data_IF_131472033980
#
_entry.id   IF_131472033980
#
_cell.length_a   1.000
_cell.length_b   1.000
_cell.length_c   1.000
_cell.angle_alpha   90.00
_cell.angle_beta   90.00
_cell.angle_gamma   90.00
#
_symmetry.space_group_name_H-M   'P 1'
#
loop_
_entity.id
_entity.type
_entity.pdbx_description
1 polymer ?
#
# COMPACT_ATOMS: atom_id res chain seq x y z
N UNK A 1 10.48 26.31 -87.60
CA UNK A 1 11.94 26.16 -86.30
C UNK A 1 12.24 27.30 -85.03
N UNK A 2 11.53 26.92 -84.15
CA UNK A 2 11.62 27.66 -82.67
C UNK A 2 11.59 26.66 -81.68
N UNK A 3 12.13 26.45 -80.72
CA UNK A 3 12.20 25.67 -79.85
C UNK A 3 10.96 26.13 -78.74
N UNK A 4 10.41 25.48 -77.84
CA UNK A 4 9.98 26.53 -76.54
C UNK A 4 9.39 24.96 -75.84
N UNK A 5 10.69 24.67 -75.01
CA UNK A 5 10.94 23.87 -74.10
C UNK A 5 9.40 24.07 -73.07
N UNK A 6 8.59 23.67 -72.83
CA UNK A 6 7.55 23.51 -71.69
C UNK A 6 8.51 22.73 -70.48
N UNK A 7 8.97 23.88 -69.49
CA UNK A 7 9.53 23.56 -68.22
C UNK A 7 8.63 23.14 -67.27
N UNK A 8 8.16 22.03 -67.00
CA UNK A 8 7.09 21.23 -66.34
C UNK A 8 8.28 21.61 -64.76
N UNK A 9 7.72 22.35 -63.90
CA UNK A 9 7.67 22.67 -62.67
C UNK A 9 7.05 21.88 -61.56
N UNK A 10 8.30 21.08 -61.07
CA UNK A 10 7.67 19.82 -60.01
C UNK A 10 7.56 20.56 -58.68
N UNK A 11 6.24 20.77 -58.29
CA UNK A 11 5.77 20.90 -57.02
C UNK A 11 6.17 19.72 -56.53
N UNK A 12 7.29 19.67 -55.21
CA UNK A 12 7.76 19.10 -54.57
C UNK A 12 6.73 19.29 -53.07
N UNK A 13 6.38 18.24 -52.77
CA UNK A 13 5.74 18.60 -51.15
C UNK A 13 5.40 19.62 -50.50
N UNK A 14 4.31 20.13 -50.80
CA UNK A 14 3.76 20.14 -49.35
C UNK A 14 2.56 18.94 -48.65
N UNK A 15 3.04 18.50 -47.85
CA UNK A 15 2.64 17.56 -46.95
C UNK A 15 3.35 17.60 -45.52
N UNK A 16 3.24 19.09 -45.02
CA UNK A 16 3.57 18.85 -43.75
C UNK A 16 2.44 18.62 -42.99
N UNK A 17 2.33 17.03 -42.61
CA UNK A 17 1.68 16.57 -41.86
C UNK A 17 2.26 16.77 -40.29
N UNK A 18 1.14 18.05 -39.64
CA UNK A 18 0.82 18.39 -38.53
C UNK A 18 0.54 17.26 -37.70
N UNK A 19 1.26 15.97 -37.76
CA UNK A 19 1.16 15.29 -36.87
C UNK A 19 1.90 15.93 -35.69
N UNK A 20 1.64 16.69 -34.72
CA UNK A 20 2.19 16.60 -32.77
C UNK A 20 1.44 15.17 -32.68
N UNK A 21 2.35 14.12 -33.00
CA UNK A 21 2.73 13.33 -32.13
C UNK A 21 3.44 13.98 -31.37
N UNK A 22 2.74 13.90 -30.07
CA UNK A 22 2.53 14.17 -28.56
C UNK A 22 3.89 13.16 -28.41
N UNK A 23 5.22 13.72 -28.16
CA UNK A 23 6.49 12.19 -27.74
C UNK A 23 5.39 11.47 -26.79
N UNK A 24 4.87 10.12 -27.39
CA UNK A 24 4.24 9.86 -26.18
C UNK A 24 5.15 9.43 -25.09
N UNK A 25 5.18 10.10 -23.75
CA UNK A 25 5.88 9.51 -23.05
C UNK A 25 5.59 8.14 -22.46
N UNK A 26 6.81 7.70 -22.46
CA UNK A 26 6.42 6.12 -22.22
C UNK A 26 5.28 6.12 -20.97
N UNK A 27 4.45 5.59 -21.17
CA UNK A 27 3.80 4.84 -20.39
C UNK A 27 4.45 4.33 -19.71
N UNK A 28 4.69 4.35 -18.31
CA UNK A 28 4.74 3.94 -17.15
C UNK A 28 4.19 2.53 -17.37
N UNK A 29 4.41 1.43 -17.77
CA UNK A 29 3.98 0.16 -17.60
C UNK A 29 4.22 -0.16 -16.43
N UNK A 30 2.64 -0.35 -15.44
CA UNK A 30 2.84 -0.36 -14.37
C UNK A 30 2.44 -2.33 -13.85
N UNK A 31 2.98 -2.25 -13.07
CA UNK A 31 3.30 -4.30 -12.76
C UNK A 31 2.47 -4.17 -11.54
N UNK A 32 1.50 -4.64 -10.97
CA UNK A 32 1.07 -5.39 -9.32
C UNK A 32 2.41 -5.70 -8.68
N UNK A 33 2.57 -5.13 -6.88
CA UNK A 33 3.16 -5.70 -6.51
C UNK A 33 3.20 -5.66 -4.58
N UNK A 34 3.44 -6.18 -3.78
CA UNK A 34 3.50 -6.00 -2.64
C UNK A 34 4.94 -5.75 -1.40
N UNK A 35 4.91 -5.07 -0.42
CA UNK A 35 5.92 -4.85 -0.27
C UNK A 35 5.78 -4.81 1.68
N UNK A 36 6.83 -5.07 2.45
CA UNK A 36 6.55 -5.18 3.91
C UNK A 36 8.35 -3.77 3.79
N UNK A 37 8.09 -2.94 4.82
CA UNK A 37 9.55 -2.18 5.14
C UNK A 37 9.38 -2.29 6.21
N UNK A 38 10.33 -2.54 6.94
CA UNK A 38 10.99 -2.07 8.27
C UNK A 38 11.44 -0.63 8.15
N UNK A 39 10.79 0.48 8.74
CA UNK A 39 10.79 2.23 8.87
C UNK A 39 12.21 2.12 10.33
N UNK A 40 13.17 2.99 10.11
CA UNK A 40 13.91 3.63 10.91
C UNK A 40 13.62 4.24 12.06
N UNK A 41 12.17 5.14 11.91
CA UNK A 41 11.71 5.82 12.42
C UNK A 41 11.04 5.75 13.25
N UNK A 42 12.03 6.36 14.89
CA UNK A 42 11.38 6.23 16.22
C UNK A 42 10.26 6.40 16.46
N UNK A 43 9.43 5.45 16.58
CA UNK A 43 7.83 5.76 17.36
C UNK A 43 7.50 6.45 18.41
N UNK A 44 6.75 7.31 18.28
CA UNK A 44 6.55 8.19 19.43
C UNK A 44 5.76 7.00 20.59
N UNK A 45 6.34 7.60 22.10
CA UNK A 45 6.20 6.92 23.10
C UNK A 45 4.75 5.97 22.67
N UNK A 46 5.35 4.59 22.87
CA UNK A 46 3.92 3.68 22.36
C UNK A 46 2.73 3.71 23.58
N UNK A 47 1.32 3.29 23.34
CA UNK A 47 1.03 3.30 23.73
C UNK A 47 0.62 2.87 25.19
N UNK A 48 0.87 3.23 26.46
CA UNK A 48 0.89 2.60 27.43
C UNK A 48 -0.04 1.23 27.65
N UNK A 49 -1.53 1.60 27.19
CA UNK A 49 -2.40 0.10 27.26
C UNK A 49 -1.66 -1.02 26.40
N UNK A 50 -0.45 -1.08 25.84
CA UNK A 50 -0.64 -2.05 24.67
C UNK A 50 0.54 -2.81 25.59
N UNK A 51 1.04 -2.62 26.55
CA UNK A 51 2.53 -3.10 27.50
C UNK A 51 1.36 -3.95 28.07
N UNK A 52 0.13 -3.29 28.92
CA UNK A 52 -0.57 -4.33 29.70
C UNK A 52 -0.86 -5.22 29.27
N UNK A 53 -1.80 -4.71 27.93
CA UNK A 53 -2.70 -6.24 27.29
C UNK A 53 -1.63 -7.28 26.29
N UNK A 54 -0.46 -6.87 26.67
CA UNK A 54 0.58 -7.68 25.96
C UNK A 54 1.13 -8.71 27.09
N UNK A 55 1.11 -8.02 27.87
CA UNK A 55 1.43 -8.51 29.69
C UNK A 55 0.76 -9.69 30.18
N UNK A 56 -0.58 -9.55 29.79
CA UNK A 56 -2.31 -9.82 30.47
C UNK A 56 -1.78 -11.34 29.18
N UNK A 57 -2.00 -11.18 28.01
CA UNK A 57 -1.40 -12.49 26.92
C UNK A 57 -0.93 -13.24 27.45
N UNK A 58 0.70 -12.69 27.50
CA UNK A 58 2.09 -13.85 28.68
C UNK A 58 1.56 -14.76 29.52
N UNK A 59 1.05 -14.16 30.10
CA UNK A 59 0.47 -14.71 31.47
C UNK A 59 -0.71 -15.56 31.32
N UNK A 60 -1.89 -14.92 30.51
CA UNK A 60 -3.52 -15.90 30.22
C UNK A 60 -2.82 -16.57 29.54
N UNK A 61 -2.22 -17.00 28.43
CA UNK A 61 -2.60 -17.18 26.91
C UNK A 61 -1.37 -18.30 26.65
N UNK A 62 -0.07 -17.59 27.57
CA UNK A 62 1.40 -18.29 27.16
C UNK A 62 1.55 -19.44 28.74
N UNK A 63 1.18 -18.75 29.40
CA UNK A 63 1.64 -19.42 31.21
C UNK A 63 2.52 -18.75 31.70
N UNK A 64 3.17 -17.52 31.41
CA UNK A 64 4.14 -16.71 31.89
C UNK A 64 3.88 -16.14 33.50
N UNK A 65 4.74 -16.64 34.12
CA UNK A 65 4.51 -15.65 35.14
C UNK A 65 4.55 -13.80 35.43
N UNK A 66 4.32 -13.29 36.09
CA UNK A 66 4.39 -12.01 35.97
C UNK A 66 5.70 -11.52 36.17
N UNK A 67 6.43 -12.22 37.09
CA UNK A 67 8.12 -11.73 36.88
C UNK A 67 8.76 -12.11 35.45
N UNK A 68 8.33 -13.12 35.00
CA UNK A 68 9.07 -13.85 33.52
C UNK A 68 8.39 -12.64 32.66
N UNK A 69 7.12 -12.37 33.16
CA UNK A 69 6.20 -11.39 31.58
C UNK A 69 7.01 -9.97 31.54
N UNK A 70 7.00 -9.59 33.08
CA UNK A 70 7.80 -8.28 32.98
C UNK A 70 9.29 -8.05 32.67
N UNK A 71 9.84 -9.71 32.74
CA UNK A 71 11.49 -9.22 32.03
C UNK A 71 11.81 -9.05 30.48
N UNK A 72 9.96 -10.08 29.74
CA UNK A 72 9.87 -10.36 28.27
C UNK A 72 9.93 -8.69 28.14
N UNK A 73 8.73 -7.89 28.76
CA UNK A 73 8.81 -6.57 28.39
C UNK A 73 9.69 -5.51 28.53
N UNK A 74 10.62 -5.60 29.39
CA UNK A 74 11.93 -5.24 29.94
C UNK A 74 12.72 -5.39 28.69
N UNK A 75 13.07 -6.22 28.04
CA UNK A 75 13.82 -6.65 26.75
C UNK A 75 13.29 -6.38 25.83
N UNK A 76 12.16 -5.82 25.50
CA UNK A 76 11.28 -5.66 24.40
C UNK A 76 11.66 -3.93 23.34
N UNK A 77 11.51 -4.27 21.97
CA UNK A 77 11.20 -3.33 21.41
C UNK A 77 10.19 -3.21 20.52
N UNK A 78 9.84 -1.79 20.02
CA UNK A 78 8.80 -1.41 18.89
C UNK A 78 9.49 -0.98 17.50
N UNK A 79 9.01 -1.79 16.84
CA UNK A 79 9.51 -1.46 15.82
C UNK A 79 7.92 -0.84 14.72
N UNK A 80 8.57 -0.05 13.85
CA UNK A 80 7.09 0.55 12.79
C UNK A 80 7.47 -0.40 11.25
N UNK A 81 6.30 -0.88 10.68
CA UNK A 81 7.02 -1.20 9.07
C UNK A 81 5.81 -0.61 8.28
N UNK A 82 5.95 -0.45 7.14
CA UNK A 82 5.14 0.43 6.10
C UNK A 82 4.91 -1.03 5.37
N UNK A 83 3.07 -0.90 5.00
CA UNK A 83 2.67 -2.10 3.97
C UNK A 83 2.24 -1.46 2.90
N UNK A 84 2.85 -1.39 1.81
CA UNK A 84 2.78 -1.43 0.75
C UNK A 84 1.96 -2.27 -0.66
N UNK A 85 1.04 -2.02 -1.04
CA UNK A 85 0.49 -3.01 -2.22
C UNK A 85 -0.42 -1.83 -3.34
N UNK A 86 0.74 -2.46 -4.48
CA UNK A 86 0.04 -1.98 -5.94
C UNK A 86 -1.21 -2.71 -6.60
N UNK A 87 -2.11 -2.21 -7.31
CA UNK A 87 -2.38 -3.38 -7.67
C UNK A 87 -3.44 -2.12 -8.97
N UNK A 88 -4.54 -2.96 -10.03
CA UNK A 88 -5.59 -2.59 -10.93
C UNK A 88 -6.49 -3.02 -10.71
N UNK A 89 -7.34 -1.91 -10.68
CA UNK A 89 -9.11 -2.52 -10.67
C UNK A 89 -9.21 -2.41 -11.96
N UNK A 90 -9.82 -2.95 -12.80
CA UNK A 90 -10.67 -2.81 -14.07
C UNK A 90 -11.87 -2.79 -13.90
N UNK A 91 -12.63 -2.09 -15.03
CA UNK A 91 -13.89 -1.78 -14.97
C UNK A 91 -14.12 -0.97 -16.25
N UNK A 92 -15.29 -1.27 -16.96
CA UNK A 92 -16.17 -1.11 -18.44
C UNK A 92 -14.51 -1.28 -19.34
N UNK A 93 -13.87 -1.84 -19.61
CA UNK A 93 -12.58 -2.10 -20.17
C UNK A 93 -11.34 -0.99 -19.84
N UNK A 94 -11.41 -0.51 -18.91
CA UNK A 94 -10.74 0.52 -18.17
C UNK A 94 -9.72 -0.24 -17.26
N UNK A 95 -8.52 0.32 -17.09
CA UNK A 95 -8.00 -0.07 -15.78
C UNK A 95 -7.35 1.09 -15.09
N UNK A 96 -7.69 0.97 -13.77
CA UNK A 96 -7.12 2.02 -12.89
C UNK A 96 -6.39 1.42 -11.61
N UNK A 97 -4.88 1.45 -11.85
CA UNK A 97 -4.00 1.50 -11.00
C UNK A 97 -3.75 2.26 -9.39
N UNK A 98 -3.68 1.66 -8.40
CA UNK A 98 -3.68 2.20 -7.02
C UNK A 98 -2.75 1.75 -6.58
N UNK A 99 -2.18 2.61 -5.25
CA UNK A 99 -1.57 2.01 -4.34
C UNK A 99 -2.39 2.43 -3.10
N UNK A 100 -2.61 1.00 -2.15
CA UNK A 100 -2.78 0.79 -0.89
C UNK A 100 -1.82 0.93 -0.05
N UNK A 101 -1.49 2.12 0.83
CA UNK A 101 -0.61 1.97 2.39
C UNK A 101 -0.73 2.02 3.27
N UNK A 102 -0.47 1.51 4.58
CA UNK A 102 -1.03 0.95 6.26
C UNK A 102 0.42 1.63 6.91
N UNK A 103 0.22 1.98 7.96
CA UNK A 103 1.88 1.36 9.18
C UNK A 103 1.12 0.73 9.73
N UNK A 104 2.57 -0.69 10.31
CA UNK A 104 2.26 -1.23 11.28
C UNK A 104 2.88 -0.76 12.94
N UNK A 105 2.40 -1.17 13.61
CA UNK A 105 3.63 -1.09 14.92
C UNK A 105 3.82 -2.36 15.32
N UNK A 106 5.08 -3.18 15.70
CA UNK A 106 5.06 -4.59 15.88
C UNK A 106 6.21 -4.40 17.14
N UNK A 107 5.33 -4.45 18.17
CA UNK A 107 6.22 -4.99 19.82
C UNK A 107 6.90 -6.17 19.45
N UNK A 108 8.14 -6.19 19.87
CA UNK A 108 9.19 -7.36 19.48
C UNK A 108 10.09 -7.74 21.13
N UNK A 109 10.22 -8.87 21.43
CA UNK A 109 10.98 -9.73 22.15
C UNK A 109 11.76 -10.71 21.81
N UNK A 110 12.94 -11.19 21.94
CA UNK A 110 13.74 -12.18 22.05
C UNK A 110 13.02 -13.43 21.74
N UNK A 111 11.36 -13.84 22.20
CA UNK A 111 10.75 -14.93 21.98
C UNK A 111 8.65 -14.76 21.53
N UNK A 112 9.01 -14.01 21.21
CA UNK A 112 7.14 -13.05 21.34
C UNK A 112 7.23 -11.78 20.49
N UNK A 113 6.38 -11.32 19.41
CA UNK A 113 6.18 -10.28 19.32
C UNK A 113 4.73 -10.38 19.31
N UNK A 114 4.47 -9.17 18.97
CA UNK A 114 2.64 -8.39 19.08
C UNK A 114 2.41 -7.10 17.59
N UNK A 115 1.38 -7.93 16.64
CA UNK A 115 0.72 -6.39 15.96
C UNK A 115 0.06 -5.50 16.66
N UNK A 116 0.63 -4.72 17.50
CA UNK A 116 -0.05 -3.49 18.21
C UNK A 116 -0.98 -2.62 17.68
N UNK A 117 -0.81 -2.52 16.56
CA UNK A 117 -1.54 -1.09 15.55
C UNK A 117 -1.21 -1.00 13.99
N UNK A 118 -2.13 -0.56 13.42
CA UNK A 118 -2.48 -0.66 12.33
C UNK A 118 -2.96 0.37 11.82
N UNK A 119 -2.90 1.44 11.12
CA UNK A 119 -3.22 2.58 10.66
C UNK A 119 -3.09 3.21 9.44
N UNK A 120 -4.27 2.56 8.40
CA UNK A 120 -4.24 3.27 7.31
C UNK A 120 -3.85 4.82 6.97
N UNK A 121 -2.91 4.71 5.63
CA UNK A 121 -2.75 6.27 5.63
C UNK A 121 -3.76 6.25 4.31
N UNK A 122 -3.72 5.95 3.32
CA UNK A 122 -4.56 6.62 2.55
C UNK A 122 -4.36 5.40 1.14
N UNK A 123 -5.73 5.12 0.19
CA UNK A 123 -5.20 4.72 -1.24
C UNK A 123 -4.99 5.47 -2.29
N UNK A 124 -4.06 5.75 -2.95
CA UNK A 124 -3.35 6.85 -3.87
C UNK A 124 -3.36 6.38 -5.15
N UNK A 125 -3.68 6.88 -6.39
CA UNK A 125 -3.54 6.75 -7.75
C UNK A 125 -2.14 6.14 -7.91
N UNK A 126 -1.83 5.53 -8.75
CA UNK A 126 -0.39 4.97 -9.30
C UNK A 126 0.07 6.48 -10.67
N UNK A 127 -0.89 6.56 -10.71
CA UNK A 127 -1.09 7.35 -12.52
C UNK A 127 -1.47 9.05 -12.28
N UNK A 128 -1.33 9.75 -12.59
CA UNK A 128 -1.73 11.09 -12.62
C UNK A 128 -2.69 11.57 -13.13
N UNK A 129 -3.09 10.61 -14.17
CA UNK A 129 -4.88 10.72 -15.06
C UNK A 129 -5.35 10.12 -14.19
N UNK A 130 -5.63 9.71 -13.01
CA UNK A 130 -6.24 8.76 -11.92
C UNK A 130 -6.62 9.36 -10.78
N UNK A 131 -7.65 10.48 -10.26
CA UNK A 131 -7.63 10.25 -9.11
C UNK A 131 -8.33 9.75 -8.33
N UNK A 132 -7.89 9.54 -6.53
CA UNK A 132 -8.78 8.52 -5.92
C UNK A 132 -9.66 9.22 -4.68
N UNK A 133 -11.22 9.03 -5.12
CA UNK A 133 -11.87 9.90 -3.93
C UNK A 133 -12.31 8.69 -2.86
N UNK A 134 -11.87 8.61 -1.09
CA UNK A 134 -12.20 8.07 -0.10
C UNK A 134 -13.52 7.85 -0.27
N UNK A 135 -14.52 7.01 -0.19
CA UNK A 135 -15.82 6.57 -0.12
C UNK A 135 -16.13 6.22 1.50
N UNK A 136 -16.78 7.07 2.36
CA UNK A 136 -17.48 6.42 3.88
C UNK A 136 -16.06 6.78 5.13
N UNK A 137 -16.34 5.86 6.45
CA UNK A 137 -14.82 6.22 7.09
C UNK A 137 -13.90 6.07 6.57
N UNK A 138 -12.81 6.98 6.92
CA UNK A 138 -11.40 6.83 6.73
C UNK A 138 -11.02 5.60 7.34
N UNK A 139 -11.29 5.12 8.73
CA UNK A 139 -10.58 3.99 9.62
C UNK A 139 -10.67 3.13 8.11
N UNK A 140 -9.62 2.25 7.96
CA UNK A 140 -9.31 0.64 7.44
C UNK A 140 -10.23 -0.01 8.08
N UNK A 141 -11.00 -0.94 7.37
CA UNK A 141 -11.46 -2.46 7.64
C UNK A 141 -10.39 -3.37 7.67
N UNK A 142 -10.33 -3.64 9.03
CA UNK A 142 -9.66 -4.63 9.65
C UNK A 142 -9.89 -5.93 9.59
N UNK A 143 -10.00 -7.25 8.79
CA UNK A 143 -10.72 -8.36 9.51
C UNK A 143 -9.89 -8.97 10.67
N UNK A 144 -10.62 -9.90 11.45
CA UNK A 144 -10.01 -10.70 12.49
C UNK A 144 -8.94 -10.87 13.21
N UNK A 145 -9.45 -9.31 13.70
CA UNK A 145 -7.48 -8.87 14.33
C UNK A 145 -8.17 -8.23 15.80
N UNK A 146 -7.79 -8.72 16.11
CA UNK A 146 -7.58 -8.40 18.17
C UNK A 146 -6.13 -7.34 18.13
N UNK A 147 -6.12 -6.05 18.56
CA UNK A 147 -5.09 -5.88 19.11
C UNK A 147 -5.22 -5.29 19.84
N UNK A 148 -3.67 -5.48 20.62
CA UNK A 148 -2.79 -6.48 20.49
C UNK A 148 -2.88 -7.57 20.18
N UNK A 149 -2.08 -8.45 19.52
CA UNK A 149 -2.08 -10.11 19.75
C UNK A 149 -0.80 -10.61 19.95
N UNK A 150 -0.32 -11.14 20.69
CA UNK A 150 0.83 -11.43 21.07
C UNK A 150 1.00 -13.30 20.06
N UNK A 151 1.74 -12.88 19.84
CA UNK A 151 2.42 -14.50 19.07
C UNK A 151 4.40 -14.81 19.50
N UNK A 152 4.23 -16.17 19.09
CA UNK A 152 5.78 -16.69 19.20
C UNK A 152 6.37 -16.17 18.08
N UNK A 153 7.68 -16.33 18.27
CA UNK A 153 8.98 -16.00 17.54
C UNK A 153 9.23 -17.26 16.49
N UNK A 154 8.02 -17.94 15.79
CA UNK A 154 8.19 -18.93 15.20
C UNK A 154 6.88 -19.03 14.35
N UNK A 155 5.45 -18.18 14.31
CA UNK A 155 4.63 -18.29 13.73
C UNK A 155 4.34 -16.63 13.26
N UNK A 156 4.17 -16.93 11.71
CA UNK A 156 3.49 -16.03 11.17
C UNK A 156 2.03 -15.58 11.36
N UNK A 157 1.60 -13.99 11.13
CA UNK A 157 0.09 -13.79 10.82
C UNK A 157 -0.60 -12.86 9.81
N UNK A 158 -1.61 -13.42 9.09
CA UNK A 158 -2.00 -12.90 8.26
C UNK A 158 -3.16 -11.90 8.46
N UNK A 159 -3.13 -10.91 7.68
CA UNK A 159 -4.24 -9.57 7.97
C UNK A 159 -4.44 -9.13 6.54
N UNK A 160 -5.74 -8.82 6.43
CA UNK A 160 -6.97 -8.56 5.67
C UNK A 160 -7.00 -7.07 6.05
N UNK A 161 -7.00 -6.25 4.74
CA UNK A 161 -7.28 -5.13 5.15
C UNK A 161 -7.72 -4.23 3.88
N UNK A 162 -8.61 -3.24 4.26
CA UNK A 162 -9.34 -2.85 2.94
C UNK A 162 -9.65 -1.51 2.87
N UNK A 163 -9.93 -0.65 1.60
CA UNK A 163 -10.62 0.68 2.03
C UNK A 163 -11.62 0.29 0.63
N UNK A 164 -12.52 2.13 1.04
CA UNK A 164 -13.68 1.82 -0.14
C UNK A 164 -13.66 3.24 -0.66
N UNK A 165 -13.23 3.04 -1.68
CA UNK A 165 -13.04 4.20 -2.83
C UNK A 165 -13.60 4.55 -3.93
N UNK A 166 -13.94 5.36 -4.75
CA UNK A 166 -14.20 5.74 -6.19
C UNK A 166 -12.77 6.23 -6.99
N UNK A 167 -12.78 5.69 -8.33
CA UNK A 167 -12.08 6.26 -9.08
C UNK A 167 -12.59 7.75 -9.75
N UNK A 168 -11.80 8.92 -10.01
CA UNK A 168 -12.23 10.17 -10.71
C UNK A 168 -11.15 9.99 -11.90
N UNK A 169 -11.96 9.58 -13.24
CA UNK A 169 -10.84 9.90 -15.06
C UNK A 169 -11.96 10.85 -15.17
N UNK A 170 -11.23 11.83 -16.05
CA UNK A 170 -11.81 12.84 -16.90
C UNK A 170 -12.82 13.35 -16.31
N UNK A 171 -12.97 13.76 -14.86
CA UNK A 171 -14.21 14.49 -14.54
C UNK A 171 -15.35 13.52 -13.92
N UNK A 172 -15.50 12.19 -14.23
CA UNK A 172 -16.73 10.88 -14.15
C UNK A 172 -16.41 10.25 -12.75
N UNK A 173 -16.94 9.40 -12.14
CA UNK A 173 -17.06 9.35 -10.56
C UNK A 173 -16.86 7.89 -11.16
N UNK A 174 -16.00 6.83 -10.88
CA UNK A 174 -16.28 5.33 -11.36
C UNK A 174 -15.94 4.56 -10.24
N UNK A 175 -17.39 3.57 -9.65
CA UNK A 175 -17.53 3.10 -8.26
C UNK A 175 -18.61 3.27 -7.59
N UNK A 176 -18.77 3.15 -5.76
CA UNK A 176 -17.40 2.76 -4.95
C UNK A 176 -17.08 1.39 -5.38
N UNK A 177 -15.76 0.92 -5.25
CA UNK A 177 -15.54 -0.30 -4.80
C UNK A 177 -14.62 0.06 -3.60
N UNK A 178 -15.07 -1.97 -3.44
CA UNK A 178 -14.41 -2.53 -2.19
C UNK A 178 -12.61 -2.61 -2.68
N UNK A 179 -11.33 -2.10 -2.12
CA UNK A 179 -10.27 -2.71 -2.90
C UNK A 179 -9.76 -3.49 -1.25
N UNK A 180 -9.20 -4.65 -1.54
CA UNK A 180 -8.89 -5.44 -0.46
C UNK A 180 -7.82 -6.13 -0.49
N UNK A 181 -6.62 -6.26 0.62
CA UNK A 181 -5.70 -7.07 0.15
C UNK A 181 -5.06 -7.90 1.33
N UNK A 182 -4.95 -8.97 1.29
CA UNK A 182 -4.02 -10.17 2.80
C UNK A 182 -2.89 -9.95 2.54
N UNK A 183 -2.24 -9.60 3.58
CA UNK A 183 -0.43 -9.42 3.92
C UNK A 183 -0.52 -10.30 4.65
N UNK A 184 0.48 -11.17 4.55
CA UNK A 184 1.32 -12.42 5.27
C UNK A 184 2.53 -11.11 6.12
N UNK A 185 2.48 -11.67 7.50
CA UNK A 185 3.27 -11.06 8.37
C UNK A 185 4.29 -11.86 8.87
N UNK A 186 5.71 -12.38 8.26
CA UNK A 186 6.18 -12.85 9.17
C UNK A 186 6.77 -13.00 10.35
N UNK A 187 6.59 -13.71 10.83
CA UNK A 187 7.43 -13.61 12.60
C UNK A 187 8.65 -12.83 12.21
N UNK A 188 9.39 -11.89 12.87
CA UNK A 188 10.10 -10.86 12.69
C UNK A 188 12.13 -11.85 13.20
N UNK A 189 12.49 -11.66 12.80
CA UNK A 189 13.96 -12.08 12.89
C UNK A 189 14.42 -11.79 14.25
N UNK A 190 15.12 -12.68 14.91
CA UNK A 190 15.52 -12.51 16.40
C UNK A 190 17.08 -11.19 16.13
#
# INVERSE_FOLDING_TARGET
MKKRIIIISLILCMVSLFGCAEENKPSVEFHPYQKIMQLEATIEAPDPSWIEKIKNQLIDTYGYSEENSEKIIQKSNFERYQLEYASIQDYDNNQYPYRFMADLVIWKSESHYAVCSINNKATEPYVDSIEIKAEGPQEPWVENLILPKVLPISQGTEITMGSRISFIKDGQNIGPFTVVRTFYIPYPSI
#
